data_IF_239492725669
#
_entry.id   IF_239492725669
#
_cell.length_a   1.000
_cell.length_b   1.000
_cell.length_c   1.000
_cell.angle_alpha   90.00
_cell.angle_beta   90.00
_cell.angle_gamma   90.00
#
_symmetry.space_group_name_H-M   'P 1'
#
loop_
_entity.id
_entity.type
_entity.pdbx_description
1 polymer ?
#
# COMPACT_ATOMS: atom_id res chain seq x y z
N UNK A 1 0.29 -8.44 11.86
CA UNK A 1 -0.05 -7.20 10.91
C UNK A 1 1.31 -6.24 11.88
N UNK A 2 2.09 -6.17 10.62
CA UNK A 2 3.00 -5.11 11.08
C UNK A 2 2.30 -3.64 10.46
N UNK A 3 2.77 -2.26 11.06
CA UNK A 3 2.34 -1.16 10.38
C UNK A 3 3.11 -0.25 9.70
N UNK A 4 2.96 0.10 8.69
CA UNK A 4 3.43 0.78 7.11
C UNK A 4 2.79 1.76 7.14
N UNK A 5 3.38 3.36 6.70
CA UNK A 5 3.16 4.32 6.36
C UNK A 5 3.07 4.76 4.80
N UNK A 6 2.57 5.71 4.20
CA UNK A 6 3.08 5.72 3.19
C UNK A 6 4.00 6.40 2.46
N UNK A 7 5.08 6.94 3.69
CA UNK A 7 6.38 7.90 3.90
C UNK A 7 7.25 6.57 3.78
N UNK A 8 6.61 5.88 4.50
CA UNK A 8 7.84 4.07 4.61
C UNK A 8 7.68 3.15 3.26
N UNK A 9 6.39 3.26 2.82
CA UNK A 9 6.06 2.06 1.73
C UNK A 9 6.77 3.37 0.81
N UNK A 10 6.51 4.43 0.33
CA UNK A 10 7.35 5.40 -0.95
C UNK A 10 8.92 5.14 -1.04
N UNK A 11 9.58 5.06 0.69
CA UNK A 11 11.04 4.90 0.82
C UNK A 11 11.03 3.45 0.60
N UNK A 12 10.20 2.64 0.28
CA UNK A 12 10.71 1.17 -0.17
C UNK A 12 10.36 1.16 -1.66
N UNK A 13 9.51 1.51 -2.58
CA UNK A 13 9.10 1.39 -3.92
C UNK A 13 10.29 2.14 -4.18
N UNK A 14 10.93 3.42 -3.83
CA UNK A 14 12.20 4.10 -4.26
C UNK A 14 13.63 3.71 -4.04
N UNK A 15 13.62 2.28 -3.05
CA UNK A 15 15.08 1.79 -2.97
C UNK A 15 15.83 2.52 -1.97
N UNK A 16 14.79 3.50 -0.98
CA UNK A 16 15.83 4.18 -0.26
C UNK A 16 15.25 3.21 1.07
N UNK A 17 14.67 2.69 1.27
CA UNK A 17 14.49 1.64 2.53
C UNK A 17 14.14 0.10 1.62
N UNK A 18 15.96 -0.67 1.94
CA UNK A 18 15.78 -1.62 1.29
C UNK A 18 15.84 -3.03 2.26
N UNK A 19 15.71 -3.14 3.41
CA UNK A 19 15.55 -4.14 4.54
C UNK A 19 14.52 -4.36 5.39
N UNK A 20 13.71 -4.98 5.77
CA UNK A 20 12.59 -5.07 6.71
C UNK A 20 13.14 -4.42 8.08
N UNK A 21 14.56 -4.61 8.80
CA UNK A 21 14.66 -3.94 10.08
C UNK A 21 15.19 -2.80 9.75
N UNK A 22 14.78 -2.04 8.85
CA UNK A 22 15.21 -0.38 8.66
C UNK A 22 14.38 0.12 9.89
N UNK A 23 15.32 1.07 10.16
CA UNK A 23 14.82 2.14 11.62
C UNK A 23 13.25 2.83 11.13
N UNK A 24 13.01 3.04 10.00
CA UNK A 24 11.99 3.93 10.00
C UNK A 24 10.91 2.70 9.68
N UNK A 25 11.19 1.12 9.56
CA UNK A 25 9.98 0.32 9.60
C UNK A 25 9.82 -0.45 11.68
N UNK A 26 11.09 0.06 12.11
CA UNK A 26 11.09 -0.60 13.41
C UNK A 26 10.35 0.47 14.04
N UNK A 27 10.72 1.93 14.06
CA UNK A 27 9.83 2.69 14.60
C UNK A 27 8.59 2.78 14.74
N UNK A 28 7.96 2.38 13.52
CA UNK A 28 6.20 1.97 13.46
C UNK A 28 6.34 0.76 14.20
N UNK A 29 6.61 0.28 14.67
CA UNK A 29 6.59 -1.21 14.91
C UNK A 29 7.76 -1.64 16.10
N UNK A 30 7.08 -1.35 17.27
CA UNK A 30 8.41 -1.50 18.64
C UNK A 30 7.71 -2.37 19.54
N UNK A 31 8.83 -3.16 19.59
CA UNK A 31 8.50 -4.95 20.53
C UNK A 31 9.05 -5.78 19.11
N UNK A 32 8.42 -5.13 18.14
CA UNK A 32 8.58 -6.50 16.66
C UNK A 32 9.89 -6.70 16.53
N UNK A 33 10.35 -8.13 16.61
CA UNK A 33 11.75 -8.20 15.70
C UNK A 33 11.56 -8.61 14.86
N UNK A 34 11.95 -7.38 13.77
CA UNK A 34 11.81 -7.38 12.12
C UNK A 34 13.49 -8.33 11.90
N UNK A 35 13.65 -8.63 11.23
CA UNK A 35 14.59 -9.82 10.20
C UNK A 35 15.57 -8.55 9.69
N UNK A 36 16.60 -8.65 9.56
CA UNK A 36 17.39 -8.23 8.32
C UNK A 36 17.42 -9.12 6.92
N UNK A 37 16.48 -8.84 6.26
CA UNK A 37 16.18 -9.18 4.83
C UNK A 37 15.82 -8.31 3.83
N UNK A 38 16.47 -8.63 2.73
CA UNK A 38 16.39 -7.11 1.91
C UNK A 38 14.82 -7.38 0.97
N UNK A 39 13.85 -5.91 0.99
CA UNK A 39 12.32 -6.60 0.59
C UNK A 39 12.82 -6.62 -0.62
N UNK A 40 11.60 -7.46 -1.26
CA UNK A 40 11.31 -7.54 -2.75
C UNK A 40 10.13 -6.77 -3.14
N UNK A 41 10.38 -5.75 -3.78
CA UNK A 41 9.36 -5.44 -4.15
C UNK A 41 8.45 -5.73 -5.22
N UNK A 42 6.89 -6.02 -4.92
CA UNK A 42 6.10 -6.73 -6.27
C UNK A 42 5.17 -5.63 -6.80
N UNK A 43 5.56 -5.12 -8.05
CA UNK A 43 4.17 -4.43 -8.56
C UNK A 43 3.41 -5.00 -9.92
N UNK A 44 2.48 -3.99 -10.55
CA UNK A 44 1.69 -4.77 -11.41
C UNK A 44 2.65 -4.09 -13.17
N UNK A 45 2.58 -5.46 -13.78
CA UNK A 45 2.97 -4.96 -15.29
C UNK A 45 1.88 -4.55 -16.41
N UNK A 46 0.52 -4.74 -15.88
CA UNK A 46 -0.65 -4.52 -16.45
C UNK A 46 -1.27 -2.90 -16.01
N UNK A 47 -1.99 -2.49 -17.18
CA UNK A 47 -2.80 -0.97 -16.69
C UNK A 47 -3.32 -1.27 -15.71
N UNK A 48 -3.78 -0.79 -14.33
CA UNK A 48 -4.06 -1.28 -13.19
C UNK A 48 -4.88 -0.25 -12.25
N UNK A 49 -6.29 -0.40 -11.69
CA UNK A 49 -6.75 0.25 -10.91
C UNK A 49 -6.26 0.21 -9.40
N UNK A 50 -5.58 -1.05 -8.65
CA UNK A 50 -4.70 -1.44 -7.74
C UNK A 50 -3.62 -0.48 -8.24
N UNK A 51 -2.53 -0.28 -9.11
CA UNK A 51 -1.74 0.92 -8.79
C UNK A 51 -2.29 2.27 -8.96
N UNK A 52 -3.47 2.41 -9.65
CA UNK A 52 -4.01 3.91 -9.26
C UNK A 52 -4.05 4.09 -7.89
N UNK A 53 -4.58 3.28 -7.06
CA UNK A 53 -5.23 3.49 -5.68
C UNK A 53 -3.97 3.62 -5.18
N UNK A 54 -3.24 2.69 -5.07
CA UNK A 54 -2.03 2.65 -4.34
C UNK A 54 -0.95 3.36 -4.33
N UNK A 55 -0.66 4.47 -5.79
CA UNK A 55 0.11 5.27 -6.05
C UNK A 55 -0.33 6.54 -5.38
N UNK A 56 -1.80 6.74 -5.75
CA UNK A 56 -2.50 7.63 -4.87
C UNK A 56 -2.12 8.21 -3.55
N UNK A 57 -2.26 6.68 -2.91
CA UNK A 57 -1.91 6.67 -1.33
C UNK A 57 -0.21 7.13 -1.26
N UNK A 58 0.70 6.60 -1.84
CA UNK A 58 1.51 7.00 -2.09
C UNK A 58 1.82 8.37 -2.24
N UNK A 59 1.10 9.24 -3.54
CA UNK A 59 1.04 10.69 -3.78
C UNK A 59 0.40 11.46 -2.40
N UNK A 60 -0.64 11.10 -2.44
CA UNK A 60 -1.06 12.06 -0.73
C UNK A 60 -0.49 12.32 0.11
N UNK A 61 0.18 10.56 0.23
CA UNK A 61 0.37 11.17 2.09
C UNK A 61 2.19 11.14 2.27
N UNK A 62 2.76 11.40 0.54
CA UNK A 62 4.45 11.79 0.70
C UNK A 62 4.89 12.81 -1.07
N UNK A 63 4.62 13.47 -0.50
CA UNK A 63 4.75 15.03 -1.37
C UNK A 63 6.03 14.33 -2.08
N UNK A 64 7.43 13.99 -1.51
CA UNK A 64 8.17 13.45 -2.51
C UNK A 64 7.87 12.06 -3.56
N UNK A 65 7.18 11.90 -3.23
CA UNK A 65 6.83 10.66 -4.51
C UNK A 65 5.81 11.22 -5.42
N UNK A 66 5.17 12.52 -4.58
CA UNK A 66 3.95 12.78 -5.61
C UNK A 66 4.61 13.71 -6.69
N UNK A 67 5.73 14.58 -6.55
CA UNK A 67 6.89 15.53 -7.19
C UNK A 67 7.24 14.38 -8.32
N UNK A 68 7.92 13.39 -8.10
CA UNK A 68 8.91 12.30 -8.98
C UNK A 68 7.90 11.21 -9.54
N UNK A 69 7.65 10.49 -8.68
CA UNK A 69 6.75 9.47 -9.58
C UNK A 69 5.33 9.39 -10.07
N UNK A 70 4.35 10.34 -8.81
CA UNK A 70 2.92 10.49 -9.35
C UNK A 70 1.94 9.24 -8.73
N UNK A 71 0.96 9.40 -9.38
CA UNK A 71 0.09 8.22 -9.76
C UNK A 71 -0.52 8.21 -11.39
N UNK A 72 -1.30 6.53 -11.37
CA UNK A 72 -1.50 6.12 -12.67
C UNK A 72 -1.80 4.97 -12.53
N UNK A 73 -2.24 4.21 -13.76
CA UNK A 73 -2.92 3.22 -13.90
C UNK A 73 -1.83 2.41 -14.04
N UNK A 74 -0.86 2.84 -14.59
CA UNK A 74 0.20 2.73 -15.08
C UNK A 74 1.31 3.69 -14.88
N UNK A 75 2.52 3.46 -13.96
CA UNK A 75 3.56 4.56 -13.53
C UNK A 75 4.91 4.18 -13.87
N UNK A 76 6.20 5.07 -14.09
CA UNK A 76 7.30 4.49 -13.94
C UNK A 76 7.73 4.13 -12.54
N UNK A 77 7.59 2.74 -12.28
CA UNK A 77 8.65 2.08 -11.42
C UNK A 77 9.53 3.09 -11.28
N UNK A 78 10.26 3.43 -9.76
CA UNK A 78 11.53 3.31 -9.94
C UNK A 78 12.57 1.98 -9.80
N UNK A 79 13.46 1.64 -10.61
CA UNK A 79 14.25 0.72 -10.63
C UNK A 79 15.04 0.20 -9.87
N UNK A 80 14.21 -0.55 -8.56
CA UNK A 80 15.21 -0.99 -7.69
C UNK A 80 15.62 -2.62 -7.46
N UNK A 81 16.32 -3.09 -6.96
CA UNK A 81 17.26 -4.67 -7.33
C UNK A 81 16.67 -5.29 -6.57
N UNK A 82 15.82 -6.37 -7.50
CA UNK A 82 15.02 -7.38 -7.19
C UNK A 82 13.67 -7.26 -7.22
N UNK A 83 12.94 -6.35 -7.78
CA UNK A 83 11.87 -6.02 -8.04
C UNK A 83 10.97 -7.18 -8.82
N UNK A 84 9.74 -6.92 -8.23
CA UNK A 84 9.26 -8.41 -9.30
C UNK A 84 7.58 -7.48 -10.18
N UNK A 85 7.53 -7.86 -11.45
CA UNK A 85 6.78 -7.41 -11.96
C UNK A 85 5.70 -8.24 -12.09
N UNK A 86 4.17 -9.02 -11.69
CA UNK A 86 3.45 -9.51 -11.49
C UNK A 86 2.14 -8.55 -12.24
N UNK A 87 1.14 -9.56 -13.31
CA UNK A 87 0.18 -9.54 -13.62
C UNK A 87 -1.04 -10.04 -12.90
N UNK A 88 -1.90 -8.84 -12.79
CA UNK A 88 -3.51 -9.01 -12.38
C UNK A 88 -3.09 -9.37 -10.72
N UNK A 89 -4.28 -9.23 -10.17
CA UNK A 89 -4.23 -10.08 -8.58
C UNK A 89 -4.06 -11.20 -8.62
N UNK A 90 -4.27 -12.49 -9.14
CA UNK A 90 -3.14 -13.87 -9.24
C UNK A 90 -2.10 -13.55 -9.15
N UNK A 91 -1.27 -13.20 -10.38
CA UNK A 91 -0.07 -12.87 -10.43
C UNK A 91 0.58 -11.92 -8.96
N UNK A 92 0.00 -11.08 -8.41
CA UNK A 92 0.59 -10.61 -7.50
C UNK A 92 0.45 -10.96 -5.89
N UNK A 93 -0.21 -12.34 -6.14
CA UNK A 93 -0.56 -13.28 -4.55
C UNK A 93 0.34 -14.29 -5.25
N UNK A 94 0.15 -14.76 -5.75
CA UNK A 94 0.82 -15.89 -6.72
C UNK A 94 3.16 -15.65 -6.48
N UNK A 95 3.36 -14.76 -6.83
CA UNK A 95 4.65 -13.51 -6.52
C UNK A 95 4.66 -13.34 -5.22
N UNK A 96 3.58 -12.88 -4.48
CA UNK A 96 3.98 -12.91 -3.13
C UNK A 96 4.31 -14.12 -2.29
N UNK A 97 3.80 -15.19 -2.46
CA UNK A 97 3.71 -16.48 -2.25
C UNK A 97 4.94 -17.10 -2.09
N UNK A 98 5.45 -16.93 -3.37
CA UNK A 98 6.91 -17.65 -3.93
C UNK A 98 8.05 -16.82 -3.58
N UNK A 99 7.70 -15.69 -3.18
CA UNK A 99 9.04 -14.63 -2.78
C UNK A 99 9.02 -14.52 -1.47
N UNK A 100 9.48 -14.78 -0.36
CA UNK A 100 9.84 -14.57 1.25
C UNK A 100 10.22 -13.39 1.06
N UNK A 101 9.69 -12.10 1.86
CA UNK A 101 10.33 -10.70 2.34
C UNK A 101 9.36 -10.22 1.18
N UNK A 102 8.46 -10.15 0.34
CA UNK A 102 8.50 -9.36 -0.34
C UNK A 102 6.88 -8.44 0.45
N UNK A 103 6.70 -7.20 -1.06
CA UNK A 103 5.41 -6.81 -0.11
C UNK A 103 4.64 -6.35 -1.94
N UNK A 104 3.77 -6.69 -1.51
CA UNK A 104 2.75 -6.20 -2.63
C UNK A 104 1.63 -5.60 -2.37
N UNK A 105 0.69 -4.73 -3.63
CA UNK A 105 -0.64 -4.03 -3.26
C UNK A 105 -1.79 -5.08 -3.85
N UNK A 106 -2.23 -5.84 -3.36
CA UNK A 106 -3.37 -6.70 -3.73
C UNK A 106 -4.97 -5.62 -3.20
N UNK A 107 -5.66 -6.05 -4.13
CA UNK A 107 -7.02 -5.87 -3.69
C UNK A 107 -7.62 -6.73 -3.32
N UNK A 108 -8.91 -6.11 -2.52
CA UNK A 108 -9.64 -6.44 -0.86
C UNK A 108 -10.33 -8.09 -1.61
N UNK A 109 -10.97 -8.43 -2.85
CA UNK A 109 -11.64 -9.19 -3.27
C UNK A 109 -10.54 -10.20 -3.41
N UNK A 110 -9.61 -10.28 -3.16
CA UNK A 110 -8.44 -11.44 -3.20
C UNK A 110 -8.03 -11.63 -1.73
N UNK A 111 -8.35 -11.36 -1.10
CA UNK A 111 -8.12 -11.56 0.56
C UNK A 111 -8.14 -13.35 0.79
N UNK A 112 -9.02 -14.12 0.59
CA UNK A 112 -9.39 -15.03 0.95
C UNK A 112 -8.24 -16.08 0.10
N UNK A 113 -7.57 -15.88 -1.38
CA UNK A 113 -6.40 -16.25 -1.86
C UNK A 113 -4.84 -15.46 -0.64
N UNK A 114 -4.83 -14.35 -0.53
CA UNK A 114 -3.90 -14.13 0.34
C UNK A 114 -3.73 -14.57 1.66
N UNK A 115 -5.03 -14.92 2.38
CA UNK A 115 -4.95 -16.01 3.71
C UNK A 115 -4.76 -17.23 3.19
N UNK A 116 -5.02 -17.75 2.27
CA UNK A 116 -4.77 -19.30 1.89
C UNK A 116 -3.53 -19.33 1.53
N UNK A 117 -2.82 -18.19 1.19
CA UNK A 117 -1.40 -18.35 1.17
C UNK A 117 -0.52 -18.19 2.14
N UNK A 118 -1.19 -17.77 3.32
CA UNK A 118 -0.54 -17.36 4.49
C UNK A 118 0.39 -15.99 4.58
N UNK A 119 -0.15 -15.21 3.62
CA UNK A 119 0.45 -13.82 3.79
C UNK A 119 0.26 -12.75 4.36
N UNK A 120 1.36 -12.15 5.31
CA UNK A 120 1.06 -11.19 6.13
C UNK A 120 0.15 -9.72 5.66
N UNK A 121 -0.48 -9.45 6.45
CA UNK A 121 -1.71 -7.89 6.30
C UNK A 121 -1.07 -6.58 6.78
N UNK A 122 -0.76 -5.72 6.83
CA UNK A 122 -0.15 -4.61 6.93
C UNK A 122 -1.36 -3.57 7.83
N UNK A 123 -1.42 -3.30 8.79
CA UNK A 123 -1.85 -2.08 8.82
C UNK A 123 -1.39 -0.70 8.64
N UNK A 124 -2.07 0.10 7.59
CA UNK A 124 -1.81 1.06 6.61
C UNK A 124 -2.36 2.77 7.93
N UNK A 125 -1.69 3.44 7.69
CA UNK A 125 -1.53 5.05 8.23
C UNK A 125 -2.33 5.83 7.51
N UNK A 126 -3.31 6.06 8.50
CA UNK A 126 -4.31 7.09 7.84
C UNK A 126 -4.05 8.55 7.54
N UNK A 127 -4.57 9.73 7.32
CA UNK A 127 -3.99 10.88 7.21
C UNK A 127 -4.16 11.14 9.21
N UNK A 128 -4.92 10.99 9.73
CA UNK A 128 -5.13 11.17 11.33
C UNK A 128 -3.50 10.60 12.23
N UNK A 129 -2.88 9.39 11.21
CA UNK A 129 -1.86 8.82 12.21
C UNK A 129 -1.87 7.88 12.47
N UNK A 130 -3.25 7.33 12.44
CA UNK A 130 -3.67 6.13 12.95
C UNK A 130 -3.51 4.88 11.86
N UNK A 131 -3.21 3.55 12.48
CA UNK A 131 -2.43 2.89 11.73
C UNK A 131 -3.92 1.42 11.74
N UNK A 132 -5.09 1.33 10.58
CA UNK A 132 -5.95 0.45 10.35
C UNK A 132 -5.91 -0.26 9.59
N UNK A 133 -6.40 -1.50 9.42
CA UNK A 133 -6.67 -2.73 9.04
C UNK A 133 -8.01 -2.17 7.60
N UNK A 134 -8.38 -3.43 6.54
CA UNK A 134 -9.51 -2.51 5.58
C UNK A 134 -10.87 -3.45 6.09
N UNK A 135 -11.36 -3.21 7.27
CA UNK A 135 -12.25 -3.86 7.65
C UNK A 135 -13.85 -2.71 6.93
N UNK A 136 -14.96 -3.71 7.26
CA UNK A 136 -16.26 -2.96 6.86
C UNK A 136 -16.39 -1.34 7.60
N UNK A 137 -16.06 -1.41 9.00
CA UNK A 137 -16.19 -0.41 9.77
C UNK A 137 -15.41 1.02 9.07
N UNK A 138 -14.14 0.84 9.47
CA UNK A 138 -12.96 1.20 8.62
C UNK A 138 -12.98 2.00 7.01
N UNK A 139 -13.70 1.14 6.52
CA UNK A 139 -14.11 1.35 5.12
C UNK A 139 -15.13 2.73 4.96
N UNK A 140 -16.12 2.23 6.14
CA UNK A 140 -17.69 2.66 5.71
C UNK A 140 -17.32 4.39 6.58
N UNK A 141 -16.36 4.46 7.21
CA UNK A 141 -15.31 5.52 8.09
C UNK A 141 -15.10 7.00 7.30
N UNK A 142 -14.26 5.88 6.07
CA UNK A 142 -13.61 6.95 4.88
C UNK A 142 -14.94 7.44 3.72
N UNK A 143 -15.47 6.23 3.45
CA UNK A 143 -16.82 6.96 2.63
C UNK A 143 -17.55 7.92 3.48
N UNK A 144 -17.64 7.82 4.81
CA UNK A 144 -18.33 8.82 5.32
C UNK A 144 -17.81 9.98 5.47
N UNK A 145 -16.69 10.42 5.51
CA UNK A 145 -15.92 11.17 5.86
C UNK A 145 -15.47 12.01 4.56
N UNK A 146 -16.50 11.27 3.49
CA UNK A 146 -15.89 12.24 1.71
C UNK A 146 -16.90 11.98 1.11
N UNK A 147 -18.29 11.18 1.49
CA UNK A 147 -19.58 11.23 1.19
C UNK A 147 -20.30 12.43 0.37
N UNK A 148 -20.08 14.16 1.61
CA UNK A 148 -20.14 15.35 0.77
C UNK A 148 -20.09 16.04 0.19
N UNK A 149 -18.63 15.23 -0.78
CA UNK A 149 -18.07 15.82 -1.79
C UNK A 149 -17.91 15.25 -3.26
N UNK A 150 -18.96 14.40 -3.37
CA UNK A 150 -19.41 13.81 -4.69
C UNK A 150 -19.75 14.48 -5.81
N UNK A 151 -18.46 14.36 -6.88
CA UNK A 151 -19.67 15.38 -7.78
C UNK A 151 -20.63 14.35 -9.03
N UNK A 152 -21.22 15.35 -9.77
CA UNK A 152 -22.56 15.01 -9.90
C UNK A 152 -21.20 13.90 -11.38
N UNK A 153 -20.54 13.95 -12.01
CA UNK A 153 -19.65 12.69 -12.49
C UNK A 153 -19.14 12.04 -11.91
N UNK A 154 -19.10 11.95 -10.62
CA UNK A 154 -18.72 10.73 -9.76
C UNK A 154 -17.03 10.76 -10.14
N UNK A 155 -15.99 11.51 -10.53
CA UNK A 155 -15.18 11.67 -10.65
C UNK A 155 -14.45 12.64 -9.07
N UNK A 156 -14.45 11.58 -8.28
CA UNK A 156 -13.34 11.94 -7.04
C UNK A 156 -12.32 10.76 -6.66
N UNK A 157 -11.84 11.33 -5.35
CA UNK A 157 -10.74 10.25 -5.04
C UNK A 157 -11.15 10.29 -3.66
N UNK A 158 -11.44 8.96 -3.23
CA UNK A 158 -11.49 8.81 -1.95
C UNK A 158 -10.50 8.26 -0.79
N UNK A 159 -9.25 8.31 -1.40
CA UNK A 159 -7.89 7.70 -0.92
C UNK A 159 -7.15 8.91 0.20
N UNK A 160 -6.71 8.13 1.41
CA UNK A 160 -6.62 9.19 2.23
C UNK A 160 -7.23 9.88 2.59
N UNK A 161 -8.94 9.63 2.79
CA UNK A 161 -9.64 10.08 3.44
C UNK A 161 -9.45 10.41 5.11
N UNK A 162 -10.24 11.50 5.79
CA UNK A 162 -9.87 12.41 6.99
C UNK A 162 -9.92 11.34 7.90
N UNK A 163 -9.89 11.41 9.16
CA UNK A 163 -10.96 10.24 9.97
C UNK A 163 -9.82 9.35 10.89
N UNK A 164 -10.11 9.49 12.19
CA UNK A 164 -9.12 8.18 12.96
C UNK A 164 -9.43 6.65 12.37
N UNK A 165 -10.38 6.84 12.26
CA UNK A 165 -11.21 5.18 11.66
C UNK A 165 -11.30 5.06 10.26
N UNK A 166 -10.46 5.95 9.01
CA UNK A 166 -10.70 5.94 8.23
C UNK A 166 -9.82 5.05 7.22
N UNK A 167 -9.99 3.66 6.49
CA UNK A 167 -8.67 3.08 5.60
C UNK A 167 -8.43 3.77 4.52
N UNK A 168 -7.11 3.86 4.49
CA UNK A 168 -6.77 5.19 3.66
C UNK A 168 -6.40 4.45 2.24
N UNK A 169 -6.91 3.18 1.96
CA UNK A 169 -6.80 2.93 0.48
C UNK A 169 -8.83 2.56 -0.07
N UNK A 170 -8.93 3.43 -0.28
CA UNK A 170 -10.64 2.71 -0.65
C UNK A 170 -11.59 3.46 -1.93
#
# INVERSE_FOLDING_TARGET
>A
HLRLSGPVLAAMYTGTIRYWNAAAIQRLNPGVRLPHKQIVLIHRTDGSGDTFIFSQYLSFSTPSWNNSVGYGTTISWPPVEGGVGAEGNPGMVDACKGTPYSIAYIGISYQKYTQAAKLGEALLENRSGHFVLPTPQTIQAAVTATASHTPADERTSLIFAPGADSYPII
#
